data_IF_240654150871
#
_entry.id   IF_240654150871
#
_cell.length_a   1.000
_cell.length_b   1.000
_cell.length_c   1.000
_cell.angle_alpha   90.00
_cell.angle_beta   90.00
_cell.angle_gamma   90.00
#
_symmetry.space_group_name_H-M   'P 1'
#
loop_
_entity.id
_entity.type
_entity.pdbx_description
1 polymer ?
#
# COMPACT_ATOMS: atom_id res chain seq x y z
N UNK A 1 -78.23 22.47 11.10
CA UNK A 1 -78.37 22.87 10.20
C UNK A 1 -77.62 22.87 8.77
N UNK A 2 -78.70 22.54 7.76
CA UNK A 2 -77.88 21.85 6.85
C UNK A 2 -77.40 23.47 5.23
N UNK A 3 -76.41 22.96 4.46
CA UNK A 3 -76.28 23.66 3.50
C UNK A 3 -74.91 22.42 2.65
N UNK A 4 -75.62 21.92 1.60
CA UNK A 4 -76.09 21.62 0.05
C UNK A 4 -74.35 21.54 -0.93
N UNK A 5 -73.98 20.75 -1.04
CA UNK A 5 -73.38 20.61 -2.26
C UNK A 5 -73.76 21.25 -3.36
N UNK A 6 -72.54 21.80 -4.29
CA UNK A 6 -73.00 22.12 -5.91
C UNK A 6 -71.60 21.80 -6.44
N UNK A 7 -71.97 20.54 -7.03
CA UNK A 7 -70.89 19.86 -8.17
C UNK A 7 -70.68 20.63 -9.43
N UNK A 8 -69.71 21.10 -9.75
CA UNK A 8 -69.07 21.74 -11.20
C UNK A 8 -68.14 20.67 -12.05
N UNK A 9 -68.88 20.33 -13.44
CA UNK A 9 -68.40 19.42 -13.83
C UNK A 9 -67.68 20.62 -14.89
N UNK A 10 -66.02 20.81 -15.23
CA UNK A 10 -65.65 21.40 -15.97
C UNK A 10 -64.78 20.49 -17.07
N UNK A 11 -65.31 20.14 -18.29
CA UNK A 11 -65.07 19.56 -19.21
C UNK A 11 -63.86 20.38 -19.92
N UNK A 12 -62.68 19.78 -20.16
CA UNK A 12 -61.36 20.56 -20.65
C UNK A 12 -61.20 19.52 -21.30
N UNK A 13 -61.54 19.96 -22.79
CA UNK A 13 -61.05 19.51 -24.21
C UNK A 13 -59.93 18.96 -24.59
N UNK A 14 -59.29 18.07 -24.59
CA UNK A 14 -57.72 17.90 -24.60
C UNK A 14 -57.12 17.65 -26.24
N UNK A 15 -56.62 19.16 -26.77
CA UNK A 15 -55.98 18.91 -27.37
C UNK A 15 -54.23 18.17 -27.52
N UNK A 16 -54.38 17.01 -28.55
CA UNK A 16 -53.43 16.04 -28.60
C UNK A 16 -52.47 16.45 -29.10
N UNK A 17 -51.52 17.46 -28.90
CA UNK A 17 -50.15 18.09 -29.89
C UNK A 17 -48.96 16.67 -29.29
N UNK A 18 -48.42 16.00 -30.78
CA UNK A 18 -47.69 14.85 -30.61
C UNK A 18 -46.15 15.87 -29.72
N UNK A 19 -45.63 15.90 -28.79
CA UNK A 19 -44.43 16.11 -28.26
C UNK A 19 -43.27 15.30 -29.34
N UNK A 20 -42.86 15.05 -29.95
CA UNK A 20 -41.45 14.46 -30.37
C UNK A 20 -40.59 14.52 -29.71
N UNK A 21 -40.40 13.70 -28.33
CA UNK A 21 -39.40 13.64 -27.72
C UNK A 21 -38.28 12.79 -28.82
N UNK A 22 -37.17 14.08 -28.83
CA UNK A 22 -35.60 13.05 -29.51
C UNK A 22 -35.50 12.64 -28.16
N UNK A 23 -35.26 11.16 -27.72
CA UNK A 23 -34.58 10.34 -27.18
C UNK A 23 -33.44 10.77 -27.96
N UNK A 24 -32.47 11.70 -27.33
CA UNK A 24 -31.27 11.30 -27.41
C UNK A 24 -30.59 10.26 -26.64
N UNK A 25 -30.27 9.24 -26.58
CA UNK A 25 -29.55 8.09 -26.59
C UNK A 25 -28.12 8.72 -26.55
N UNK A 26 -27.81 9.42 -25.29
CA UNK A 26 -26.65 9.20 -25.18
C UNK A 26 -26.13 8.18 -24.40
N UNK A 27 -25.71 6.91 -25.16
CA UNK A 27 -24.90 5.70 -24.82
C UNK A 27 -23.56 6.27 -23.95
N UNK A 28 -23.71 6.50 -22.61
CA UNK A 28 -22.81 6.16 -21.77
C UNK A 28 -22.90 5.22 -21.68
N UNK A 29 -21.68 4.80 -22.70
CA UNK A 29 -20.61 3.37 -22.41
C UNK A 29 -19.71 3.42 -21.12
N UNK A 30 -20.40 3.23 -20.35
CA UNK A 30 -19.47 3.48 -19.29
C UNK A 30 -18.52 2.02 -19.24
N UNK A 31 -17.99 1.82 -20.58
CA UNK A 31 -16.51 1.54 -20.66
C UNK A 31 -15.82 1.14 -19.52
N UNK A 32 -16.25 0.34 -18.98
CA UNK A 32 -14.93 -0.49 -17.63
C UNK A 32 -14.02 -0.89 -18.49
N UNK A 33 -13.12 -0.05 -18.53
CA UNK A 33 -11.81 -0.51 -19.37
C UNK A 33 -11.66 -1.73 -18.72
N UNK A 34 -10.95 -2.77 -19.39
CA UNK A 34 -11.03 -3.60 -18.55
C UNK A 34 -9.47 -4.06 -18.31
N UNK A 35 -9.00 -3.79 -17.39
CA UNK A 35 -7.97 -3.75 -16.33
C UNK A 35 -6.67 -4.96 -17.16
N UNK A 36 -5.75 -4.38 -17.65
CA UNK A 36 -4.56 -5.36 -18.40
C UNK A 36 -4.26 -6.14 -17.31
N UNK A 37 -3.85 -7.50 -17.58
CA UNK A 37 -3.78 -9.00 -16.58
C UNK A 37 -2.34 -8.30 -15.83
N UNK A 38 -2.17 -7.95 -14.68
CA UNK A 38 -0.48 -8.67 -13.69
C UNK A 38 -0.29 -9.82 -14.69
N UNK A 39 1.03 -9.27 -15.35
CA UNK A 39 1.68 -10.44 -15.54
C UNK A 39 2.37 -11.27 -14.06
N UNK A 40 2.64 -12.52 -13.83
CA UNK A 40 3.37 -13.19 -12.83
C UNK A 40 3.97 -12.61 -12.38
N UNK A 41 4.45 -13.09 -11.34
CA UNK A 41 5.70 -12.79 -10.65
C UNK A 41 7.03 -12.93 -11.13
N UNK A 42 8.04 -12.20 -11.34
CA UNK A 42 9.32 -13.44 -11.82
C UNK A 42 10.30 -12.62 -11.10
N UNK A 43 11.20 -13.34 -10.10
CA UNK A 43 11.98 -12.56 -10.07
C UNK A 43 13.48 -12.39 -10.34
N UNK A 44 14.30 -11.02 -10.42
CA UNK A 44 15.92 -11.46 -10.98
C UNK A 44 16.38 -11.91 -10.17
N UNK A 45 17.62 -12.33 -10.77
CA UNK A 45 18.78 -13.19 -10.17
C UNK A 45 19.58 -12.46 -9.33
N UNK A 46 19.30 -11.18 -9.12
CA UNK A 46 19.71 -9.88 -8.07
C UNK A 46 19.98 -10.45 -6.75
N UNK A 47 20.78 -10.16 -5.87
CA UNK A 47 20.24 -10.39 -4.10
C UNK A 47 19.47 -10.09 -3.73
N UNK A 48 18.09 -9.20 -4.14
CA UNK A 48 17.36 -8.77 -4.12
C UNK A 48 15.81 -9.71 -4.24
N UNK A 49 15.62 -10.10 -5.31
CA UNK A 49 14.81 -10.50 -6.02
C UNK A 49 13.70 -9.68 -6.81
N UNK A 50 14.35 -8.24 -7.24
CA UNK A 50 12.97 -7.54 -7.50
C UNK A 50 12.81 -8.22 -8.98
N UNK A 51 11.20 -7.73 -8.90
CA UNK A 51 10.33 -8.38 -9.54
C UNK A 51 11.21 -7.94 -11.43
N UNK A 52 10.86 -8.66 -12.43
CA UNK A 52 11.50 -8.38 -13.70
C UNK A 52 10.62 -7.60 -14.41
N UNK A 53 9.32 -7.36 -14.04
CA UNK A 53 8.32 -7.25 -15.00
C UNK A 53 7.35 -5.74 -14.22
N UNK A 54 7.81 -5.90 -13.08
CA UNK A 54 6.74 -4.68 -12.32
C UNK A 54 7.82 -4.66 -10.96
N UNK A 55 8.50 -3.20 -11.46
CA UNK A 55 9.84 -2.59 -11.21
C UNK A 55 9.79 -1.16 -10.91
N UNK A 56 10.96 -0.67 -10.32
CA UNK A 56 10.93 0.50 -10.07
C UNK A 56 11.34 1.81 -11.57
N UNK A 57 11.34 1.00 -12.69
CA UNK A 57 11.45 1.58 -14.13
C UNK A 57 10.21 1.19 -15.00
N UNK A 58 9.35 0.40 -14.70
CA UNK A 58 7.85 0.30 -15.13
C UNK A 58 6.66 0.73 -14.10
N UNK A 59 7.20 0.75 -13.11
CA UNK A 59 6.20 0.81 -11.74
C UNK A 59 4.94 1.84 -12.03
N UNK A 60 5.35 2.75 -12.71
CA UNK A 60 4.48 4.22 -13.42
C UNK A 60 3.30 3.84 -14.23
N UNK A 61 3.40 2.47 -14.53
CA UNK A 61 2.12 1.92 -15.80
C UNK A 61 1.19 1.08 -14.85
N UNK A 62 1.37 0.67 -13.21
CA UNK A 62 1.07 -0.36 -12.67
C UNK A 62 0.44 0.46 -10.88
N UNK A 63 0.74 2.16 -11.28
CA UNK A 63 0.11 2.69 -10.16
C UNK A 63 -1.16 2.77 -9.55
N UNK A 64 -1.83 3.06 -8.68
CA UNK A 64 -3.21 3.03 -8.37
C UNK A 64 -4.19 2.59 -9.02
N UNK A 65 -3.68 0.77 -8.84
CA UNK A 65 -5.14 -0.29 -9.79
C UNK A 65 -5.77 -0.72 -8.38
N UNK A 66 -7.30 -0.72 -8.51
CA UNK A 66 -8.41 -1.41 -7.39
C UNK A 66 -7.62 -2.84 -7.21
N UNK A 67 -7.03 -3.60 -7.76
CA UNK A 67 -6.65 -5.07 -8.02
C UNK A 67 -5.52 -5.26 -7.18
N UNK A 68 -4.93 -4.26 -6.58
CA UNK A 68 -3.84 -4.28 -6.36
C UNK A 68 -3.68 -2.67 -4.89
N UNK A 69 -2.92 -3.69 -3.79
CA UNK A 69 -2.44 -2.83 -2.51
C UNK A 69 -0.81 -2.53 -2.70
N UNK A 70 -0.37 -1.35 -2.11
CA UNK A 70 0.70 -1.02 -2.28
C UNK A 70 1.09 -0.63 -0.83
N UNK A 71 3.02 -1.36 -0.31
CA UNK A 71 3.19 -1.04 0.57
C UNK A 71 4.64 -0.64 0.31
N UNK A 72 4.62 0.88 1.42
CA UNK A 72 6.04 1.56 1.19
C UNK A 72 6.39 0.78 2.84
N UNK A 73 7.75 -0.04 2.80
CA UNK A 73 8.10 -0.74 4.14
C UNK A 73 9.16 0.07 4.47
N UNK A 74 9.68 1.11 4.34
CA UNK A 74 10.45 2.35 4.74
C UNK A 74 9.74 2.77 6.08
N UNK A 75 10.98 3.05 7.42
CA UNK A 75 10.77 3.99 8.26
C UNK A 75 10.19 5.59 7.97
N UNK A 76 9.63 6.12 8.45
CA UNK A 76 9.66 7.37 8.84
C UNK A 76 11.00 8.19 8.51
N UNK A 77 11.73 7.68 10.13
CA UNK A 77 13.55 8.22 9.68
C UNK A 77 13.70 6.54 10.35
N UNK A 78 14.75 6.22 9.48
CA UNK A 78 15.33 5.11 9.87
C UNK A 78 16.47 5.28 10.78
N UNK A 79 16.76 4.98 12.07
CA UNK A 79 18.39 5.48 12.43
C UNK A 79 19.18 4.14 11.92
N UNK A 80 19.23 3.47 11.13
CA UNK A 80 20.65 3.41 10.46
C UNK A 80 21.30 4.68 9.30
N UNK A 81 22.65 4.50 9.57
CA UNK A 81 23.50 5.68 8.30
C UNK A 81 23.19 5.54 7.09
N UNK A 82 22.29 5.68 6.44
CA UNK A 82 21.97 5.58 4.65
C UNK A 82 22.81 6.33 3.85
N UNK A 83 23.00 6.97 4.53
CA UNK A 83 23.64 8.33 3.53
C UNK A 83 25.30 7.50 3.12
N UNK A 84 25.51 6.05 3.92
CA UNK A 84 26.86 5.76 3.47
C UNK A 84 26.87 4.90 2.41
N UNK A 85 25.86 4.77 2.16
CA UNK A 85 25.36 3.48 1.23
C UNK A 85 24.57 3.80 0.14
N UNK A 86 24.26 5.39 0.41
CA UNK A 86 23.59 6.41 -0.97
C UNK A 86 22.34 6.40 -1.20
N UNK A 87 22.12 6.12 0.45
CA UNK A 87 20.54 6.43 0.83
C UNK A 87 20.19 7.48 1.37
N UNK A 88 18.76 7.30 1.92
CA UNK A 88 18.03 8.48 2.76
C UNK A 88 17.28 8.15 3.86
N UNK A 89 18.25 8.31 4.67
CA UNK A 89 17.35 8.05 6.34
C UNK A 89 15.81 8.38 6.50
N UNK A 90 15.76 9.74 6.42
CA UNK A 90 14.24 10.15 5.78
C UNK A 90 13.37 9.90 5.14
N UNK A 91 12.61 9.86 5.41
CA UNK A 91 10.98 9.77 4.26
C UNK A 91 10.53 10.90 3.75
N UNK A 92 11.10 11.07 2.64
CA UNK A 92 10.55 12.62 2.23
C UNK A 92 9.76 12.25 0.52
N UNK A 93 9.74 10.73 -0.05
CA UNK A 93 8.71 10.75 -0.92
C UNK A 93 8.44 9.65 -0.71
N UNK A 94 7.45 9.50 -1.59
CA UNK A 94 7.08 7.54 -1.51
C UNK A 94 6.15 7.54 -3.43
N UNK A 95 5.35 6.82 -3.60
CA UNK A 95 4.47 6.82 -4.42
C UNK A 95 2.96 6.93 -4.54
N UNK A 96 2.04 7.57 -5.41
CA UNK A 96 0.81 7.22 -5.39
C UNK A 96 0.04 5.70 -4.73
N UNK A 97 -0.73 5.89 -4.25
CA UNK A 97 -1.36 4.24 -3.79
C UNK A 97 -0.70 4.15 -2.83
N UNK A 98 0.81 4.42 -1.99
CA UNK A 98 1.62 3.12 -1.30
C UNK A 98 1.52 3.68 0.18
N UNK A 99 1.27 3.00 0.82
CA UNK A 99 0.70 3.25 2.30
C UNK A 99 1.80 2.58 3.01
N UNK A 100 2.31 3.24 4.03
CA UNK A 100 3.77 3.23 4.69
C UNK A 100 3.26 2.54 6.15
N UNK A 101 4.37 1.34 5.53
CA UNK A 101 4.43 0.41 6.76
C UNK A 101 5.48 -0.35 7.35
N UNK A 102 6.28 0.41 8.00
CA UNK A 102 7.66 -0.04 8.36
C UNK A 102 7.99 -1.11 8.88
N UNK A 103 8.79 -1.99 8.14
CA UNK A 103 8.91 -3.37 8.04
C UNK A 103 9.63 -3.34 9.67
N UNK A 104 9.87 -3.17 10.08
CA UNK A 104 10.74 -2.99 11.42
C UNK A 104 9.82 -3.44 12.70
N UNK A 105 8.91 -2.53 11.96
CA UNK A 105 7.50 -3.39 13.09
C UNK A 105 6.35 -4.32 13.13
N UNK A 106 7.35 -4.90 11.67
CA UNK A 106 6.45 -6.33 11.38
C UNK A 106 7.46 -7.42 11.99
N UNK A 107 8.63 -7.02 12.26
CA UNK A 107 9.65 -8.04 12.29
C UNK A 107 10.79 -7.55 12.71
N UNK A 108 11.86 -8.40 13.27
CA UNK A 108 13.16 -8.21 14.10
C UNK A 108 14.17 -8.32 12.67
N UNK A 109 14.67 -7.48 12.70
CA UNK A 109 15.51 -7.14 11.41
C UNK A 109 16.90 -8.73 11.27
N UNK A 110 17.43 -8.94 10.92
CA UNK A 110 18.55 -9.61 10.46
C UNK A 110 19.90 -8.19 10.36
N UNK A 111 21.32 -8.64 10.58
CA UNK A 111 22.27 -8.06 11.29
C UNK A 111 21.78 -6.49 9.44
N UNK A 112 21.79 -5.39 9.63
CA UNK A 112 21.73 -4.38 9.08
C UNK A 112 23.10 -4.17 8.31
N UNK A 113 23.77 -3.67 7.80
CA UNK A 113 25.02 -3.53 6.52
C UNK A 113 25.69 -2.20 7.25
N UNK A 114 24.80 -1.64 7.82
CA UNK A 114 25.31 -0.19 8.68
C UNK A 114 25.13 -0.40 10.44
N UNK A 115 25.92 0.83 11.02
CA UNK A 115 25.38 1.06 12.58
C UNK A 115 24.27 2.17 12.76
N UNK A 116 24.06 1.22 13.47
CA UNK A 116 22.36 1.98 14.23
C UNK A 116 21.28 1.08 13.24
N UNK A 117 20.44 0.51 14.33
CA UNK A 117 19.64 -0.35 13.83
C UNK A 117 17.75 -0.08 14.91
N UNK A 118 17.27 -0.18 13.90
CA UNK A 118 15.70 -0.20 15.26
C UNK A 118 16.03 -0.88 16.40
N UNK A 119 15.60 -0.49 17.64
CA UNK A 119 15.65 -0.87 18.68
C UNK A 119 14.29 -1.50 18.85
N UNK A 120 13.38 -0.51 18.76
CA UNK A 120 11.55 -1.01 19.14
C UNK A 120 11.12 -1.86 18.77
N UNK A 121 10.05 -2.08 19.37
CA UNK A 121 9.32 -3.15 19.25
C UNK A 121 9.01 -3.88 17.80
N UNK A 122 8.78 -5.23 17.56
CA UNK A 122 8.55 -5.53 16.68
C UNK A 122 7.17 -6.39 16.75
N UNK A 123 6.73 -6.89 16.00
CA UNK A 123 5.19 -7.77 16.23
C UNK A 123 5.74 -9.18 15.93
N UNK A 124 6.54 -9.78 15.45
CA UNK A 124 7.62 -11.04 15.48
C UNK A 124 9.00 -11.06 15.12
N UNK A 125 9.31 -11.87 16.29
CA UNK A 125 10.81 -12.28 16.17
C UNK A 125 11.04 -12.89 15.25
N UNK A 126 12.15 -12.73 14.37
CA UNK A 126 12.17 -14.01 12.91
C UNK A 126 13.98 -14.16 13.02
N UNK A 127 14.02 -15.30 13.05
CA UNK A 127 15.42 -16.07 12.62
C UNK A 127 15.81 -16.33 11.17
N UNK A 128 16.20 -15.75 10.57
CA UNK A 128 17.05 -15.15 9.20
C UNK A 128 17.89 -16.24 8.80
N UNK A 129 17.73 -16.55 7.59
CA UNK A 129 18.71 -17.74 6.82
C UNK A 129 19.57 -16.63 6.59
N UNK A 130 20.72 -17.46 5.88
CA UNK A 130 21.30 -17.08 4.67
C UNK A 130 21.35 -16.01 3.73
N UNK A 131 20.34 -17.28 3.19
CA UNK A 131 19.55 -15.99 1.79
C UNK A 131 18.70 -14.96 2.34
N UNK A 132 18.67 -13.84 1.90
CA UNK A 132 18.00 -12.94 2.12
C UNK A 132 16.04 -13.29 1.68
N UNK A 133 15.65 -12.86 2.80
CA UNK A 133 14.37 -12.84 2.86
C UNK A 133 14.45 -14.42 3.41
N UNK A 134 15.22 -15.32 3.78
CA UNK A 134 14.90 -17.12 4.37
C UNK A 134 14.66 -16.76 5.81
N UNK A 135 13.15 -17.21 5.91
CA UNK A 135 12.75 -17.28 7.56
C UNK A 135 12.94 -18.82 7.95
N UNK A 136 13.72 -18.92 9.21
CA UNK A 136 14.15 -20.05 9.61
C UNK A 136 13.00 -20.65 10.22
N UNK A 137 12.94 -19.15 11.10
CA UNK A 137 11.80 -19.51 12.07
C UNK A 137 10.97 -18.11 12.34
N UNK A 138 9.73 -18.51 13.24
CA UNK A 138 9.01 -16.77 13.16
C UNK A 138 8.65 -17.32 14.66
N UNK A 139 8.34 -16.14 15.66
CA UNK A 139 7.53 -15.95 16.88
C UNK A 139 7.13 -15.11 17.15
N UNK A 140 5.72 -15.00 17.62
CA UNK A 140 5.15 -13.61 17.69
C UNK A 140 5.31 -13.20 18.52
N UNK A 141 5.51 -11.69 19.04
CA UNK A 141 6.11 -11.38 20.55
C UNK A 141 4.50 -10.34 21.22
N UNK A 142 3.33 -10.90 20.29
CA UNK A 142 2.20 -10.45 20.82
C UNK A 142 1.19 -11.39 20.47
N UNK A 143 -0.01 -11.54 21.38
CA UNK A 143 -1.20 -12.39 21.15
C UNK A 143 -1.75 -11.57 19.95
N UNK A 144 -1.74 -10.71 19.39
CA UNK A 144 -2.12 -10.14 18.46
C UNK A 144 -1.76 -9.60 16.45
N UNK A 145 -0.37 -10.17 17.22
CA UNK A 145 0.70 -10.25 15.79
C UNK A 145 0.17 -10.48 14.72
N UNK A 146 -0.54 -11.76 14.61
CA UNK A 146 -1.24 -12.54 13.50
C UNK A 146 -2.31 -11.67 12.80
N UNK A 147 -3.07 -11.76 14.18
CA UNK A 147 -4.29 -10.55 13.59
C UNK A 147 -3.68 -9.04 12.39
N UNK A 148 -2.91 -8.89 13.77
CA UNK A 148 -2.06 -7.31 12.67
C UNK A 148 -2.09 -7.31 11.12
N UNK A 149 -1.16 -8.71 11.39
CA UNK A 149 -0.47 -9.02 9.85
C UNK A 149 -1.58 -9.17 8.58
N UNK A 150 -2.27 -9.79 9.31
CA UNK A 150 -3.51 -10.41 8.10
C UNK A 150 -4.70 -9.17 7.83
N UNK A 151 -4.65 -8.29 8.78
CA UNK A 151 -5.52 -7.13 8.30
C UNK A 151 -4.72 -5.78 8.01
N UNK A 152 -3.20 -6.05 7.88
CA UNK A 152 -2.97 -4.86 7.22
C UNK A 152 -2.10 -5.56 5.57
N UNK A 153 -2.09 -7.03 5.81
CA UNK A 153 -1.88 -7.35 4.23
C UNK A 153 -3.02 -8.35 4.02
N UNK A 154 -3.39 -8.13 2.95
CA UNK A 154 -4.98 -9.03 2.27
C UNK A 154 -4.47 -10.04 1.92
N UNK A 155 -4.79 -11.67 1.71
CA UNK A 155 -4.90 -12.53 1.16
C UNK A 155 -5.34 -12.99 0.02
N UNK A 156 -6.14 -12.23 -0.67
CA UNK A 156 -6.83 -12.04 -1.64
C UNK A 156 -6.33 -11.19 -2.73
N UNK A 157 -5.41 -10.27 -2.46
CA UNK A 157 -5.53 -9.11 -3.55
C UNK A 157 -3.47 -9.64 -4.11
N UNK A 158 -3.34 -8.76 -5.50
CA UNK A 158 -1.76 -8.68 -5.56
C UNK A 158 -1.55 -7.65 -4.43
N UNK A 159 -0.33 -7.44 -4.04
CA UNK A 159 0.36 -6.29 -3.27
C UNK A 159 1.61 -6.03 -3.43
N UNK A 160 2.10 -5.20 -4.05
CA UNK A 160 3.29 -4.69 -4.25
C UNK A 160 4.05 -3.98 -3.24
N UNK A 161 5.41 -4.60 -3.04
CA UNK A 161 6.22 -3.73 -1.78
C UNK A 161 7.13 -3.04 -2.52
N UNK A 162 7.39 -2.07 -1.68
CA UNK A 162 8.74 -1.56 -2.13
C UNK A 162 9.06 -1.00 -0.88
N UNK A 163 10.61 -0.31 -0.90
CA UNK A 163 11.45 0.11 0.30
C UNK A 163 12.36 1.14 -0.56
N UNK A 164 13.43 1.73 1.04
CA UNK A 164 14.71 2.30 0.09
C UNK A 164 15.84 1.62 -1.03
N UNK A 165 15.97 1.25 -0.67
CA UNK A 165 17.22 0.05 -1.70
C UNK A 165 16.76 -1.38 -1.74
N UNK A 166 15.46 -1.81 -1.31
CA UNK A 166 15.10 -3.20 -1.78
C UNK A 166 15.03 -4.14 -0.56
N UNK A 167 15.96 -3.63 0.59
CA UNK A 167 16.40 -4.97 1.34
C UNK A 167 15.30 -5.10 2.55
N UNK A 168 13.86 -4.68 2.98
CA UNK A 168 13.02 -4.62 3.46
C UNK A 168 11.87 -5.47 2.93
N UNK A 169 12.03 -4.90 1.48
CA UNK A 169 11.08 -5.71 0.84
C UNK A 169 11.46 -7.41 0.65
N UNK A 170 12.72 -6.96 0.60
CA UNK A 170 13.16 -8.87 0.42
C UNK A 170 12.41 -9.57 1.74
N UNK A 171 13.11 -9.08 2.83
CA UNK A 171 12.60 -9.99 4.18
C UNK A 171 10.59 -9.66 3.92
N UNK A 172 9.93 -8.57 3.58
CA UNK A 172 9.07 -8.90 3.48
C UNK A 172 8.13 -9.91 2.90
N UNK A 173 8.74 -9.51 1.65
CA UNK A 173 7.70 -10.89 1.42
C UNK A 173 8.49 -12.24 1.86
N UNK A 174 9.43 -12.80 1.99
CA UNK A 174 9.97 -13.60 2.32
C UNK A 174 9.38 -14.16 3.90
N UNK A 175 8.71 -13.75 4.24
CA UNK A 175 8.14 -13.61 5.99
C UNK A 175 6.51 -13.93 5.49
N UNK A 176 6.16 -13.12 4.52
CA UNK A 176 4.55 -13.19 3.84
C UNK A 176 4.48 -14.38 3.34
N UNK A 177 5.48 -14.47 2.47
CA UNK A 177 5.08 -16.08 2.39
C UNK A 177 5.47 -17.23 3.11
N UNK A 178 6.36 -16.84 4.00
CA UNK A 178 6.26 -18.27 4.94
C UNK A 178 5.41 -18.62 5.80
N UNK A 179 4.59 -17.17 6.19
CA UNK A 179 3.07 -17.48 6.92
C UNK A 179 2.12 -17.55 6.01
N UNK A 180 2.31 -18.25 4.93
CA UNK A 180 0.99 -18.61 3.84
C UNK A 180 0.53 -17.37 2.86
N UNK A 181 1.23 -16.39 2.71
CA UNK A 181 0.59 -15.67 1.66
C UNK A 181 0.75 -16.35 0.31
N UNK A 182 0.10 -15.93 -0.89
CA UNK A 182 0.26 -16.79 -2.04
C UNK A 182 1.32 -16.05 -2.86
N UNK A 183 2.73 -16.54 -2.81
CA UNK A 183 3.81 -16.16 -3.43
C UNK A 183 3.48 -14.94 -5.33
N UNK A 184 2.72 -15.75 -5.59
CA UNK A 184 2.01 -15.47 -6.82
C UNK A 184 1.00 -13.85 -6.94
N UNK A 185 0.65 -13.75 -5.59
CA UNK A 185 0.45 -12.39 -5.42
C UNK A 185 0.78 -11.27 -4.74
N UNK A 186 2.64 -11.39 -4.62
CA UNK A 186 3.64 -10.63 -4.16
C UNK A 186 4.30 -10.03 -5.00
N UNK A 187 4.35 -9.06 -5.39
CA UNK A 187 5.21 -8.40 -6.12
C UNK A 187 6.62 -7.48 -5.40
N UNK A 188 7.30 -8.04 -5.57
CA UNK A 188 9.08 -7.02 -5.13
C UNK A 188 9.17 -5.91 -6.03
N UNK A 189 8.59 -4.84 -5.92
CA UNK A 189 8.72 -3.91 -6.85
C UNK A 189 10.34 -3.06 -7.00
N UNK A 190 11.55 -3.53 -5.76
CA UNK A 190 12.19 -3.23 -6.15
C UNK A 190 12.65 -1.79 -4.83
N UNK A 191 13.18 -1.19 -5.11
CA UNK A 191 13.68 0.17 -3.99
C UNK A 191 13.45 1.78 -4.48
N UNK A 192 12.71 2.75 -3.86
CA UNK A 192 12.98 3.62 -4.36
C UNK A 192 14.01 4.54 -4.89
N UNK A 193 15.28 4.15 -4.49
CA UNK A 193 16.26 4.77 -5.06
C UNK A 193 17.17 4.22 -6.09
N UNK A 194 16.18 3.59 -6.78
CA UNK A 194 16.43 3.33 -8.04
C UNK A 194 15.44 3.71 -9.40
N UNK A 195 14.18 4.43 -8.68
CA UNK A 195 12.76 4.71 -9.07
C UNK A 195 13.24 6.15 -10.14
N UNK A 196 12.74 6.11 -11.40
CA UNK A 196 13.42 6.97 -12.33
C UNK A 196 11.78 7.65 -13.46
N UNK A 197 10.99 7.06 -12.21
CA UNK A 197 9.68 7.51 -12.86
C UNK A 197 9.47 9.03 -12.76
N UNK A 198 8.14 9.93 -12.97
CA UNK A 198 8.06 11.20 -12.72
C UNK A 198 6.74 11.38 -11.61
N UNK A 199 5.84 10.32 -11.25
CA UNK A 199 4.81 10.41 -10.23
C UNK A 199 5.08 10.39 -8.89
N UNK A 200 6.69 10.31 -8.51
CA UNK A 200 7.23 10.36 -7.21
C UNK A 200 5.98 11.73 -6.42
N UNK A 201 5.30 11.30 -4.97
CA UNK A 201 5.00 12.66 -4.09
C UNK A 201 6.07 12.91 -2.90
N UNK A 202 5.93 13.79 -2.79
CA UNK A 202 6.78 14.87 -1.71
C UNK A 202 5.51 14.50 -0.21
N UNK A 203 6.09 13.93 0.80
CA UNK A 203 5.58 13.84 1.97
C UNK A 203 5.58 14.54 2.94
N UNK A 204 4.70 15.37 3.56
CA UNK A 204 4.74 15.78 4.77
C UNK A 204 4.59 14.67 6.08
N UNK A 205 5.14 14.33 6.75
CA UNK A 205 5.12 13.46 7.94
C UNK A 205 4.72 14.48 9.12
N UNK A 206 3.84 13.81 10.01
CA UNK A 206 3.54 14.66 10.99
C UNK A 206 4.03 14.50 11.92
N UNK A 207 4.70 15.70 12.70
CA UNK A 207 6.20 15.33 13.73
C UNK A 207 7.08 15.57 13.38
N UNK A 208 7.39 15.57 12.01
CA UNK A 208 8.79 15.50 11.33
C UNK A 208 9.35 16.82 11.27
N UNK A 209 10.36 17.79 12.28
CA UNK A 209 10.54 19.06 12.47
C UNK A 209 12.02 19.17 11.13
N UNK A 210 11.42 19.07 9.54
CA UNK A 210 12.34 19.45 8.56
C UNK A 210 12.08 21.03 8.00
N UNK A 211 12.75 21.86 7.94
CA UNK A 211 13.15 22.60 7.45
C UNK A 211 13.20 22.78 6.01
N UNK A 212 13.58 21.90 5.21
CA UNK A 212 13.98 21.46 4.16
C UNK A 212 12.84 20.78 3.15
N UNK A 213 12.11 20.27 3.92
CA UNK A 213 10.46 19.70 3.29
C UNK A 213 9.83 20.98 2.98
N UNK A 214 9.60 21.07 1.51
CA UNK A 214 8.46 21.97 1.16
C UNK A 214 7.13 21.51 1.75
N UNK A 215 6.45 22.17 2.21
CA UNK A 215 4.72 21.82 2.27
C UNK A 215 4.41 21.17 1.41
N UNK A 216 4.39 19.66 1.21
CA UNK A 216 3.79 19.07 0.43
C UNK A 216 2.42 18.40 1.63
N UNK A 217 1.81 18.45 0.37
CA UNK A 217 0.05 18.60 -0.06
C UNK A 217 -0.25 17.20 0.89
N UNK A 218 0.67 16.28 0.72
CA UNK A 218 0.20 15.03 1.04
C UNK A 218 0.61 14.93 2.79
N UNK A 219 -0.61 13.47 3.47
CA UNK A 219 -0.23 13.65 4.72
C UNK A 219 0.21 12.04 4.11
N UNK A 220 1.39 11.26 4.93
CA UNK A 220 1.78 10.03 4.49
C UNK A 220 0.41 8.81 4.97
N UNK A 221 -0.10 8.34 4.29
CA UNK A 221 -1.05 7.13 4.32
C UNK A 221 0.19 6.31 5.33
N UNK A 222 0.27 5.95 6.90
CA UNK A 222 1.28 5.78 7.72
C UNK A 222 0.23 4.75 8.50
N UNK A 223 0.99 3.32 8.68
CA UNK A 223 0.65 2.65 9.58
C UNK A 223 1.21 2.82 10.92
N UNK A 224 0.69 2.72 12.07
CA UNK A 224 1.46 3.07 13.04
C UNK A 224 0.73 1.82 14.44
N UNK A 225 1.60 0.81 14.44
CA UNK A 225 0.83 0.06 15.66
C UNK A 225 1.26 0.98 17.10
N UNK A 226 0.55 0.43 18.38
CA UNK A 226 0.48 1.05 19.34
C UNK A 226 0.56 -0.21 19.96
N UNK A 227 1.93 -0.30 19.98
CA UNK A 227 2.78 -1.79 20.86
C UNK A 227 2.54 -1.96 22.83
N UNK A 228 2.00 -0.47 23.43
CA UNK A 228 1.74 -0.53 24.69
C UNK A 228 0.47 -1.02 24.97
N UNK A 229 -0.32 -0.89 24.17
CA UNK A 229 -2.02 -1.74 23.87
C UNK A 229 -1.49 -3.12 23.78
N UNK A 230 -0.51 -3.09 23.29
CA UNK A 230 -0.94 -5.36 22.66
C UNK A 230 -0.11 -5.94 23.80
N UNK A 231 -0.57 -7.46 23.72
CA UNK A 231 -0.76 -8.13 24.99
C UNK A 231 0.37 -9.05 24.66
N UNK A 232 1.35 -8.25 25.50
CA UNK A 232 3.29 -9.57 24.99
C UNK A 232 2.86 -11.10 25.89
N UNK A 233 3.79 -11.78 24.59
CA UNK A 233 3.79 -13.11 24.66
C UNK A 233 4.85 -13.91 25.66
N UNK A 234 5.89 -12.81 25.55
CA UNK A 234 7.26 -13.03 26.59
C UNK A 234 7.44 -11.99 26.76
N UNK A 235 7.21 -11.22 28.47
CA UNK A 235 7.87 -10.51 28.94
C UNK A 235 9.38 -10.46 29.65
#
# INVERSE_FOLDING_TARGET
MRIKRTLYVLICVLLCLPLFVSACDSDVSNGSQELTALPPPERDGGPFGVDVNINMTTIDDWLERPDVVYFDMRMLYDPANYEEIGGISRLTQTLPGYRIVPFPFIATLSALPVDGRYEGDSLFTVDWGEERGQVLSISPNFAEAEFILSDIFPKDKAIFLMCGGAGYTSLARGLLVHMGWDENLIYHTGGMWHYEGNKAIDLTIPGAANPNVSIATWRANYTFIDFDHLTRLNP
#
